data_IF_840280120908
#
_entry.id   IF_840280120908
#
_cell.length_a   1.000
_cell.length_b   1.000
_cell.length_c   1.000
_cell.angle_alpha   90.00
_cell.angle_beta   90.00
_cell.angle_gamma   90.00
#
_symmetry.space_group_name_H-M   'P 1'
#
loop_
_entity.id
_entity.type
_entity.pdbx_description
1 polymer ?
#
# COMPACT_ATOMS: atom_id res chain seq x y z
N UNK A 1 104.12 40.88 3.65
CA UNK A 1 104.33 42.14 3.49
C UNK A 1 103.11 42.81 2.89
N UNK A 2 102.44 44.22 3.10
CA UNK A 2 101.98 44.91 2.30
C UNK A 2 102.28 45.29 1.55
N UNK A 3 101.66 46.22 0.17
CA UNK A 3 102.34 47.01 -0.59
C UNK A 3 102.53 48.28 -0.64
N UNK A 4 101.84 48.74 0.81
CA UNK A 4 102.48 50.11 1.69
C UNK A 4 103.42 50.23 2.47
N UNK A 5 103.97 48.55 2.80
CA UNK A 5 105.07 48.47 3.29
C UNK A 5 106.63 48.49 2.01
N UNK A 6 106.32 48.00 1.33
CA UNK A 6 107.78 47.82 0.32
C UNK A 6 107.55 49.58 0.06
N UNK A 7 106.38 50.06 -0.59
CA UNK A 7 106.57 51.51 -0.98
C UNK A 7 107.06 52.58 0.16
N UNK A 8 107.16 52.20 1.14
CA UNK A 8 107.85 53.20 2.77
C UNK A 8 109.10 52.75 2.92
N UNK A 9 109.65 51.67 2.63
CA UNK A 9 110.90 50.68 2.79
C UNK A 9 112.09 51.60 2.08
N UNK A 10 112.75 52.21 3.19
CA UNK A 10 114.24 52.77 3.09
C UNK A 10 115.60 52.00 3.29
N UNK A 11 116.00 52.38 2.65
CA UNK A 11 118.03 50.92 2.91
C UNK A 11 118.48 52.10 3.00
N UNK A 12 119.86 51.66 3.53
CA UNK A 12 121.04 52.41 4.29
C UNK A 12 121.82 52.51 2.77
N UNK A 13 122.40 53.78 2.60
CA UNK A 13 123.42 54.11 1.53
C UNK A 13 124.57 53.47 1.97
N UNK A 14 125.57 53.17 0.93
CA UNK A 14 127.15 52.90 0.56
C UNK A 14 127.76 52.99 -0.53
N UNK A 15 128.93 53.35 -0.21
CA UNK A 15 129.76 54.05 -1.54
C UNK A 15 129.83 52.80 -2.49
N UNK A 16 129.27 51.72 -2.75
CA UNK A 16 129.15 51.51 -3.63
C UNK A 16 127.77 50.38 -3.67
N UNK A 17 126.74 50.97 -3.98
CA UNK A 17 125.20 49.94 -4.29
C UNK A 17 124.43 50.41 -5.63
N UNK A 18 123.48 49.74 -5.59
CA UNK A 18 122.44 49.72 -7.03
C UNK A 18 122.10 51.61 -6.84
N UNK A 19 121.83 51.43 -8.44
CA UNK A 19 121.49 52.90 -8.10
C UNK A 19 119.65 53.19 -7.61
N UNK A 20 119.32 54.28 -6.38
CA UNK A 20 118.56 54.83 -6.14
C UNK A 20 117.28 54.63 -6.91
N UNK A 21 117.04 55.52 -7.74
CA UNK A 21 116.03 55.78 -8.77
C UNK A 21 115.79 54.41 -9.18
N UNK A 22 116.98 53.43 -9.72
CA UNK A 22 115.98 52.53 -10.53
C UNK A 22 115.76 51.55 -9.06
N UNK A 23 115.80 51.58 -7.95
CA UNK A 23 115.19 50.56 -7.19
C UNK A 23 114.32 51.33 -6.55
N UNK A 24 114.20 52.60 -7.06
CA UNK A 24 112.45 53.37 -6.19
C UNK A 24 111.59 53.19 -7.51
N UNK A 25 111.81 53.29 -8.76
CA UNK A 25 111.09 52.36 -9.89
C UNK A 25 110.16 51.27 -9.43
N UNK A 26 111.46 49.93 -8.82
CA UNK A 26 111.41 49.01 -9.06
C UNK A 26 110.05 48.21 -7.73
N UNK A 27 110.13 49.22 -6.70
CA UNK A 27 109.74 49.30 -5.55
C UNK A 27 108.38 49.50 -6.05
N UNK A 28 108.02 50.66 -6.49
CA UNK A 28 106.83 51.10 -7.07
C UNK A 28 106.18 50.01 -8.00
N UNK A 29 106.43 49.75 -9.01
CA UNK A 29 106.05 48.38 -9.77
C UNK A 29 106.08 47.23 -9.06
N UNK A 30 107.09 46.86 -8.19
CA UNK A 30 106.13 45.69 -7.03
C UNK A 30 105.26 46.31 -6.08
N UNK A 31 104.99 47.40 -5.56
CA UNK A 31 103.96 47.44 -4.63
C UNK A 31 102.67 47.22 -5.26
N UNK A 32 102.86 48.25 -6.65
CA UNK A 32 101.56 47.99 -7.41
C UNK A 32 100.91 46.19 -7.94
N UNK A 33 102.44 45.37 -8.20
CA UNK A 33 101.48 43.83 -8.57
C UNK A 33 101.39 43.47 -7.27
N UNK A 34 101.78 44.02 -5.93
CA UNK A 34 101.28 43.75 -4.53
C UNK A 34 100.09 43.72 -4.15
N UNK A 35 99.90 45.12 -4.60
CA UNK A 35 98.18 45.80 -4.06
C UNK A 35 96.92 45.13 -5.03
N UNK A 36 97.17 44.84 -6.35
CA UNK A 36 96.43 44.06 -6.90
C UNK A 36 96.38 42.65 -6.81
N UNK A 37 97.86 42.04 -6.44
CA UNK A 37 97.35 40.75 -5.64
C UNK A 37 96.72 40.42 -4.32
N UNK A 38 96.93 41.52 -3.43
CA UNK A 38 96.11 41.85 -1.86
C UNK A 38 94.26 41.92 -2.20
N UNK A 39 93.86 42.63 -3.55
CA UNK A 39 92.30 42.97 -3.65
C UNK A 39 91.86 42.11 -4.28
N UNK A 40 92.83 41.03 -5.58
CA UNK A 40 92.63 40.06 -5.95
C UNK A 40 92.28 38.67 -4.83
N UNK A 41 92.89 38.45 -3.89
CA UNK A 41 92.86 37.65 -2.68
C UNK A 41 91.63 37.89 -1.91
N UNK A 42 91.12 39.20 -2.02
CA UNK A 42 90.53 39.44 -0.74
C UNK A 42 88.70 38.76 -1.43
N UNK A 43 88.88 39.34 -3.28
CA UNK A 43 87.95 39.25 -4.08
C UNK A 43 87.70 37.69 -3.91
N UNK A 44 89.22 36.59 -4.14
CA UNK A 44 88.87 35.55 -4.27
C UNK A 44 88.27 34.66 -2.86
N UNK A 45 88.71 35.41 -1.82
CA UNK A 45 88.22 34.72 -0.52
C UNK A 45 86.67 35.15 -0.16
N UNK A 46 86.19 36.62 -0.10
CA UNK A 46 85.04 36.70 -0.39
C UNK A 46 83.62 35.32 -1.36
N UNK A 47 84.50 35.53 -2.33
CA UNK A 47 83.38 34.89 -3.25
C UNK A 47 83.35 32.95 -2.93
N UNK A 48 84.74 32.53 -2.42
CA UNK A 48 84.67 31.62 -1.79
C UNK A 48 84.15 31.50 -0.73
N UNK A 49 84.08 32.54 0.25
CA UNK A 49 82.81 32.32 1.42
C UNK A 49 80.93 32.34 0.73
N UNK A 50 80.79 33.15 -0.03
CA UNK A 50 80.14 33.19 -0.53
C UNK A 50 79.39 32.26 -1.10
N UNK A 51 80.19 31.57 -2.07
CA UNK A 51 80.36 29.97 -2.49
C UNK A 51 79.99 28.74 -1.02
N UNK A 52 80.82 28.86 -0.46
CA UNK A 52 80.65 27.64 0.47
C UNK A 52 79.09 27.84 1.54
N UNK A 53 78.40 29.01 1.64
CA UNK A 53 77.56 29.83 1.69
C UNK A 53 76.21 29.39 1.32
N UNK A 54 76.82 29.35 0.02
CA UNK A 54 75.09 28.80 -1.04
C UNK A 54 75.41 27.15 -1.32
N UNK A 55 76.57 26.25 -0.86
CA UNK A 55 76.77 25.28 -0.78
C UNK A 55 76.15 24.26 0.62
N UNK A 56 76.12 25.48 1.89
CA UNK A 56 75.59 25.02 2.92
C UNK A 56 74.19 24.70 3.18
N UNK A 57 73.30 25.93 2.24
CA UNK A 57 72.16 26.24 2.31
C UNK A 57 71.64 25.21 0.83
N UNK A 58 71.99 24.50 -0.12
CA UNK A 58 71.86 23.69 -0.74
C UNK A 58 71.95 22.47 0.01
N UNK A 59 73.00 21.76 0.86
CA UNK A 59 73.06 20.68 1.72
C UNK A 59 71.92 21.14 2.93
N UNK A 60 71.58 21.54 3.44
CA UNK A 60 70.10 21.65 4.12
C UNK A 60 68.97 21.22 3.46
N UNK A 61 68.97 22.17 2.24
CA UNK A 61 67.97 22.21 1.46
C UNK A 61 67.54 20.37 0.89
N UNK A 62 69.10 19.92 0.36
CA UNK A 62 68.83 18.52 0.20
C UNK A 62 68.44 17.99 1.34
N UNK A 63 68.89 17.69 2.31
CA UNK A 63 68.61 16.84 4.10
C UNK A 63 67.71 17.15 4.07
N UNK A 64 66.70 18.23 3.89
CA UNK A 64 64.96 18.88 4.25
C UNK A 64 64.44 17.85 3.36
N UNK A 65 64.62 17.43 1.91
CA UNK A 65 63.82 17.03 0.72
C UNK A 65 63.98 15.62 1.16
N UNK A 66 65.55 14.89 1.49
CA UNK A 66 65.24 13.30 1.96
C UNK A 66 65.00 12.93 2.91
N UNK A 67 64.51 14.06 3.81
CA UNK A 67 63.86 13.79 5.01
C UNK A 67 62.20 13.54 4.68
N UNK A 68 61.57 14.81 3.74
CA UNK A 68 60.50 14.82 3.45
C UNK A 68 60.00 13.67 2.63
N UNK A 69 60.60 12.94 1.81
CA UNK A 69 60.66 11.61 1.12
C UNK A 69 60.73 10.40 2.07
N UNK A 70 61.41 10.34 2.50
CA UNK A 70 61.29 9.13 4.25
C UNK A 70 59.62 9.10 4.84
N UNK A 71 59.90 10.54 4.94
CA UNK A 71 58.62 10.55 5.46
C UNK A 71 57.15 10.39 4.87
N UNK A 72 57.05 10.55 3.54
CA UNK A 72 56.35 10.22 2.53
C UNK A 72 56.30 8.77 2.12
N UNK A 73 57.16 7.69 1.71
CA UNK A 73 57.45 6.75 2.10
C UNK A 73 56.67 5.78 3.48
N UNK A 74 57.17 6.47 4.39
CA UNK A 74 56.41 5.93 5.92
C UNK A 74 55.11 5.89 5.56
N UNK A 75 54.71 7.74 4.93
CA UNK A 75 52.86 7.84 5.54
C UNK A 75 52.45 7.06 4.33
N UNK A 76 52.83 6.77 3.04
CA UNK A 76 52.43 5.51 2.28
C UNK A 76 52.39 4.09 2.54
N UNK A 77 53.17 3.68 3.32
CA UNK A 77 53.24 2.46 3.56
C UNK A 77 52.31 1.86 4.65
N UNK A 78 52.22 3.31 5.62
CA UNK A 78 51.12 3.27 7.15
C UNK A 78 49.43 3.19 6.17
N UNK A 79 49.67 4.07 5.01
CA UNK A 79 47.86 4.11 4.89
C UNK A 79 47.74 2.77 3.43
N UNK A 80 49.08 1.88 2.93
CA UNK A 80 48.64 0.73 2.38
C UNK A 80 48.57 -0.47 3.26
N UNK A 81 49.07 -0.20 4.73
CA UNK A 81 48.50 -1.50 5.65
C UNK A 81 47.66 -1.06 6.48
N UNK A 82 46.73 0.16 6.87
CA UNK A 82 45.30 0.13 7.20
C UNK A 82 44.52 0.04 5.95
N UNK A 83 44.81 0.44 5.13
CA UNK A 83 44.18 0.25 4.25
C UNK A 83 43.81 -1.52 4.10
N UNK A 84 44.80 -2.61 4.02
CA UNK A 84 44.67 -3.63 4.07
C UNK A 84 44.27 -4.11 5.03
N UNK A 85 44.25 -3.88 6.26
CA UNK A 85 43.20 -4.01 7.43
C UNK A 85 42.35 -3.83 7.29
N UNK A 86 41.88 -2.74 7.00
CA UNK A 86 40.43 -2.65 6.88
C UNK A 86 39.18 -3.24 5.82
N UNK A 87 40.25 -3.62 4.76
CA UNK A 87 39.74 -4.38 3.38
C UNK A 87 38.93 -5.37 4.29
N UNK A 88 40.17 -6.35 4.90
CA UNK A 88 40.13 -7.90 5.72
C UNK A 88 39.39 -7.64 6.42
N UNK A 89 39.04 -6.34 7.43
CA UNK A 89 37.81 -6.15 8.39
C UNK A 89 36.57 -6.01 7.95
N UNK A 90 36.40 -5.20 6.26
CA UNK A 90 35.43 -5.12 5.93
C UNK A 90 34.47 -6.68 5.26
N UNK A 91 36.03 -7.76 4.90
CA UNK A 91 35.30 -9.03 4.35
C UNK A 91 34.56 -9.53 5.32
N UNK A 92 35.40 -10.08 6.51
CA UNK A 92 35.04 -10.75 7.75
C UNK A 92 33.69 -10.38 8.03
N UNK A 93 33.45 -8.60 8.10
CA UNK A 93 31.94 -8.41 8.68
C UNK A 93 31.12 -9.02 7.61
N UNK A 94 31.05 -8.53 6.43
CA UNK A 94 30.37 -9.02 5.02
C UNK A 94 30.02 -10.64 5.26
N UNK A 95 31.30 -11.94 5.60
CA UNK A 95 30.83 -12.75 5.78
C UNK A 95 30.28 -13.12 7.36
N UNK A 96 30.49 -12.23 8.11
CA UNK A 96 29.54 -12.41 9.42
C UNK A 96 27.86 -12.51 8.96
N UNK A 97 27.90 -10.97 8.64
CA UNK A 97 26.29 -10.39 8.28
C UNK A 97 26.03 -11.75 7.31
N UNK A 98 26.37 -11.91 6.20
CA UNK A 98 25.87 -12.96 5.09
C UNK A 98 25.73 -14.72 5.86
N UNK A 99 26.38 -14.52 6.38
CA UNK A 99 26.41 -16.10 7.31
C UNK A 99 24.57 -15.85 8.61
N UNK A 100 24.54 -14.86 9.24
CA UNK A 100 23.72 -14.37 9.55
C UNK A 100 22.23 -14.48 9.07
N UNK A 101 22.35 -13.88 8.27
CA UNK A 101 21.06 -13.68 7.01
C UNK A 101 21.04 -14.93 6.63
N UNK A 102 21.71 -16.08 5.88
CA UNK A 102 21.25 -17.43 5.73
C UNK A 102 21.07 -17.87 7.03
N UNK A 103 21.25 -18.23 8.16
CA UNK A 103 20.65 -18.73 9.06
C UNK A 103 19.21 -18.16 9.74
N UNK A 104 18.94 -16.85 9.32
CA UNK A 104 17.90 -16.16 9.64
C UNK A 104 16.87 -16.92 8.53
N UNK A 105 17.19 -17.07 7.03
CA UNK A 105 16.66 -17.20 6.02
C UNK A 105 16.37 -18.98 5.86
N UNK A 106 17.06 -19.72 6.61
CA UNK A 106 17.01 -21.38 6.71
C UNK A 106 15.76 -21.57 8.16
N UNK A 107 15.94 -20.62 8.90
CA UNK A 107 15.11 -20.54 10.26
C UNK A 107 13.50 -20.23 9.75
N UNK A 108 13.50 -19.58 8.98
CA UNK A 108 12.33 -18.98 8.27
C UNK A 108 11.58 -20.22 7.32
N UNK A 109 12.54 -20.53 6.76
CA UNK A 109 12.30 -21.85 5.84
C UNK A 109 11.70 -23.01 6.69
N UNK A 110 12.33 -23.00 7.32
CA UNK A 110 12.20 -24.21 8.77
C UNK A 110 10.92 -24.47 9.28
N UNK A 111 10.18 -23.10 9.39
CA UNK A 111 9.47 -22.57 10.26
C UNK A 111 8.01 -22.80 9.02
N UNK A 112 8.10 -21.68 8.42
CA UNK A 112 7.08 -22.20 6.94
C UNK A 112 6.69 -23.65 6.25
N UNK A 113 7.71 -24.20 6.67
CA UNK A 113 7.55 -25.89 6.26
C UNK A 113 6.95 -26.73 7.23
N UNK A 114 7.67 -26.18 8.54
CA UNK A 114 6.43 -26.90 10.01
C UNK A 114 4.79 -26.06 9.62
N UNK A 115 4.54 -24.87 9.41
CA UNK A 115 3.06 -24.67 9.01
C UNK A 115 2.64 -25.15 8.44
N UNK A 116 3.25 -25.27 7.08
CA UNK A 116 2.54 -25.93 5.80
C UNK A 116 2.23 -27.16 6.19
N UNK A 117 2.83 -27.90 6.96
CA UNK A 117 2.96 -29.68 7.09
C UNK A 117 1.55 -29.70 8.43
N UNK A 118 1.78 -28.66 8.90
CA UNK A 118 0.32 -28.44 10.21
C UNK A 118 -1.21 -28.02 9.64
N UNK A 119 -0.71 -27.02 8.62
CA UNK A 119 -2.12 -26.80 7.87
C UNK A 119 -2.43 -28.00 6.94
N UNK A 120 -1.39 -29.06 6.57
CA UNK A 120 -2.24 -30.45 5.44
C UNK A 120 -2.95 -31.04 6.41
N UNK A 121 -1.95 -30.99 7.52
CA UNK A 121 -2.72 -32.21 8.86
C UNK A 121 -4.05 -31.79 9.04
N UNK A 122 -4.08 -30.40 10.04
CA UNK A 122 -5.69 -29.64 10.01
C UNK A 122 -6.60 -30.07 8.68
N UNK A 123 -6.42 -29.52 7.34
CA UNK A 123 -7.04 -29.80 6.55
C UNK A 123 -7.78 -31.70 6.25
N UNK A 124 -7.04 -32.06 6.38
CA UNK A 124 -7.13 -33.80 6.86
C UNK A 124 -8.06 -34.11 7.74
N UNK A 125 -7.69 -33.87 8.72
CA UNK A 125 -8.65 -34.15 10.00
C UNK A 125 -9.64 -33.15 10.16
N UNK A 126 -9.92 -32.12 8.94
CA UNK A 126 -11.60 -31.22 9.00
C UNK A 126 -12.21 -32.10 7.70
N UNK A 127 -11.55 -32.30 6.63
CA UNK A 127 -12.09 -33.05 5.87
C UNK A 127 -12.46 -34.69 6.48
N UNK A 128 -12.11 -35.50 6.91
CA UNK A 128 -12.40 -36.23 7.93
C UNK A 128 -13.75 -36.39 8.62
N UNK A 129 -13.62 -34.76 9.47
CA UNK A 129 -14.59 -34.85 10.72
C UNK A 129 -15.91 -33.98 9.26
N UNK A 130 -15.99 -33.90 8.71
CA UNK A 130 -17.12 -33.62 8.09
C UNK A 130 -17.35 -34.78 7.10
N UNK A 131 -16.73 -35.29 6.47
CA UNK A 131 -17.26 -36.90 6.05
C UNK A 131 -18.23 -37.62 7.31
N UNK A 132 -17.50 -37.41 8.56
CA UNK A 132 -18.20 -38.18 9.77
C UNK A 132 -19.92 -37.50 9.95
N UNK A 133 -19.63 -36.29 9.83
CA UNK A 133 -20.79 -35.44 10.12
C UNK A 133 -21.88 -35.71 8.94
N UNK A 134 -21.38 -35.75 7.72
CA UNK A 134 -22.36 -35.88 6.73
C UNK A 134 -22.76 -37.46 6.18
N UNK A 135 -21.85 -38.56 6.88
CA UNK A 135 -22.25 -39.91 6.55
C UNK A 135 -23.49 -40.05 8.20
N UNK A 136 -23.26 -39.71 8.99
CA UNK A 136 -24.22 -39.76 10.42
C UNK A 136 -25.19 -38.68 10.12
N UNK A 137 -25.31 -37.36 9.66
CA UNK A 137 -26.81 -36.80 8.86
C UNK A 137 -27.45 -37.82 7.95
N UNK A 138 -26.66 -38.37 6.88
CA UNK A 138 -27.49 -39.50 6.17
C UNK A 138 -27.88 -40.81 6.69
N UNK A 139 -27.20 -41.04 7.40
CA UNK A 139 -27.46 -42.31 8.51
C UNK A 139 -29.14 -41.64 9.13
N UNK A 140 -29.12 -40.88 9.57
CA UNK A 140 -30.18 -40.47 10.25
C UNK A 140 -31.20 -39.99 9.07
N UNK A 141 -31.30 -39.89 8.03
CA UNK A 141 -32.60 -39.35 6.68
C UNK A 141 -32.33 -40.89 6.34
N UNK A 142 -31.61 -41.64 6.71
CA UNK A 142 -31.81 -43.09 6.01
C UNK A 142 -32.94 -43.60 6.64
N UNK A 143 -32.96 -43.29 7.78
CA UNK A 143 -33.69 -44.04 8.84
C UNK A 143 -35.45 -43.77 8.65
N UNK A 144 -35.79 -45.58 8.68
CA UNK A 144 -37.15 -45.43 8.24
C UNK A 144 -38.13 -44.80 9.33
N UNK A 145 -37.88 -44.48 10.13
CA UNK A 145 -38.77 -43.26 10.74
C UNK A 145 -39.72 -42.34 10.13
N UNK A 146 -38.42 -41.19 9.50
CA UNK A 146 -38.79 -40.75 8.68
C UNK A 146 -39.59 -40.35 7.66
N UNK A 147 -39.58 -41.90 6.72
CA UNK A 147 -39.97 -42.36 5.64
C UNK A 147 -41.91 -42.68 5.86
N UNK A 148 -41.76 -43.07 7.05
CA UNK A 148 -43.25 -43.37 8.24
C UNK A 148 -44.28 -41.97 8.27
N UNK A 149 -42.93 -40.91 8.66
CA UNK A 149 -43.43 -39.38 9.32
C UNK A 149 -43.75 -38.93 7.68
N UNK A 150 -43.40 -39.07 6.88
CA UNK A 150 -43.26 -38.31 5.61
C UNK A 150 -44.24 -39.18 4.68
N UNK A 151 -44.49 -40.72 4.86
CA UNK A 151 -45.27 -41.14 4.35
C UNK A 151 -46.63 -40.48 4.26
N UNK A 152 -47.24 -40.54 2.93
CA UNK A 152 -48.59 -39.91 2.83
C UNK A 152 -49.82 -40.60 3.57
N UNK A 153 -50.07 -40.01 5.10
CA UNK A 153 -51.18 -40.77 5.83
C UNK A 153 -52.60 -40.04 5.33
N UNK A 154 -53.58 -41.00 4.93
CA UNK A 154 -54.70 -40.82 4.80
C UNK A 154 -55.18 -39.84 5.45
N UNK A 155 -55.37 -38.71 5.58
CA UNK A 155 -56.40 -37.51 6.15
C UNK A 155 -57.90 -38.10 6.57
N UNK A 156 -58.13 -38.72 7.55
CA UNK A 156 -59.05 -38.89 8.45
C UNK A 156 -60.07 -37.71 8.39
N UNK A 157 -61.09 -37.44 7.21
CA UNK A 157 -61.95 -36.24 7.25
C UNK A 157 -62.73 -35.91 8.81
N UNK A 158 -61.93 -35.32 9.53
CA UNK A 158 -62.39 -34.69 10.58
C UNK A 158 -64.11 -33.88 10.13
N UNK A 159 -64.97 -34.65 10.26
CA UNK A 159 -66.67 -33.45 9.83
C UNK A 159 -66.49 -32.10 11.02
N UNK A 160 -65.94 -31.72 10.36
CA UNK A 160 -65.94 -30.27 11.58
C UNK A 160 -67.39 -29.43 11.42
N UNK A 161 -67.93 -29.40 12.64
CA UNK A 161 -68.66 -29.01 13.04
C UNK A 161 -69.54 -27.88 12.17
N UNK A 162 -70.66 -28.00 11.65
CA UNK A 162 -71.56 -26.67 11.19
C UNK A 162 -71.71 -25.39 11.56
N UNK A 163 -71.67 -24.57 11.41
CA UNK A 163 -71.26 -23.39 12.04
C UNK A 163 -72.97 -22.98 13.08
N UNK A 164 -74.26 -23.53 12.52
CA UNK A 164 -75.09 -23.36 13.18
C UNK A 164 -75.34 -24.33 14.63
N UNK A 165 -74.36 -25.71 14.51
CA UNK A 165 -74.29 -26.53 15.88
C UNK A 165 -73.77 -25.50 16.96
N UNK A 166 -72.82 -25.01 16.56
CA UNK A 166 -71.78 -24.12 17.72
C UNK A 166 -72.32 -23.20 17.93
N UNK A 167 -73.43 -22.30 17.18
CA UNK A 167 -74.07 -21.40 17.62
C UNK A 167 -75.10 -21.78 18.75
N UNK A 168 -75.80 -22.97 18.96
CA UNK A 168 -76.51 -23.34 19.25
C UNK A 168 -76.36 -24.09 20.80
N UNK A 169 -75.00 -24.12 20.71
CA UNK A 169 -74.44 -24.27 22.37
C UNK A 169 -73.94 -23.08 22.97
N UNK A 170 -73.53 -21.75 22.24
CA UNK A 170 -73.38 -20.60 22.88
C UNK A 170 -74.56 -19.72 23.18
N UNK A 171 -74.86 -19.06 24.75
CA UNK A 171 -76.14 -17.56 24.40
C UNK A 171 -75.13 -16.99 24.87
N UNK A 172 -75.35 -16.28 23.27
CA UNK A 172 -75.08 -15.00 22.94
C UNK A 172 -76.10 -13.84 23.61
N UNK A 173 -75.95 -12.88 24.87
CA UNK A 173 -77.11 -12.07 24.36
C UNK A 173 -76.60 -11.41 24.00
N UNK A 174 -77.27 -11.06 22.91
CA UNK A 174 -77.42 -10.22 22.06
C UNK A 174 -78.18 -10.55 20.91
N UNK A 175 -79.76 -9.80 21.14
CA UNK A 175 -80.68 -8.91 20.76
C UNK A 175 -82.04 -8.97 21.21
N UNK A 176 -82.27 -7.91 21.66
CA UNK A 176 -83.49 -7.10 22.05
C UNK A 176 -84.44 -7.54 21.23
N UNK A 177 -85.57 -7.69 21.42
CA UNK A 177 -86.95 -8.08 20.66
C UNK A 177 -87.39 -6.95 19.51
N UNK A 178 -86.61 -5.73 20.21
CA UNK A 178 -86.69 -4.82 19.37
C UNK A 178 -86.21 -4.41 17.82
N UNK A 179 -85.14 -5.61 17.65
CA UNK A 179 -84.63 -5.32 16.78
C UNK A 179 -85.39 -5.98 15.40
N UNK A 180 -86.31 -7.30 15.86
CA UNK A 180 -86.95 -7.86 14.34
C UNK A 180 -88.32 -6.59 14.14
N UNK A 181 -88.76 -6.01 15.28
CA UNK A 181 -89.81 -5.08 15.12
C UNK A 181 -89.22 -3.93 14.02
N UNK A 182 -88.08 -3.14 14.61
CA UNK A 182 -87.40 -2.79 13.96
C UNK A 182 -86.89 -3.42 11.58
N UNK A 183 -86.90 -4.30 12.27
CA UNK A 183 -86.72 -4.60 10.72
C UNK A 183 -87.93 -4.82 9.91
N UNK A 184 -89.06 -5.51 10.74
CA UNK A 184 -90.72 -5.69 10.11
C UNK A 184 -91.16 -4.28 9.65
N UNK A 185 -91.11 -2.94 10.84
CA UNK A 185 -90.72 -1.89 10.35
C UNK A 185 -90.60 -1.75 8.92
N UNK A 186 -88.99 -1.35 8.72
CA UNK A 186 -88.57 -1.36 7.57
C UNK A 186 -88.71 -1.82 6.19
N UNK A 187 -88.87 -3.28 6.74
CA UNK A 187 -89.20 -3.76 5.63
C UNK A 187 -90.99 -3.70 4.80
N UNK A 188 -91.98 -3.15 5.53
CA UNK A 188 -93.11 -2.63 5.48
C UNK A 188 -93.35 -1.75 4.59
N UNK A 189 -92.16 -0.49 5.41
CA UNK A 189 -92.15 0.65 4.26
C UNK A 189 -91.48 0.45 3.37
N UNK A 190 -90.51 -0.09 3.04
CA UNK A 190 -90.08 -0.65 1.79
C UNK A 190 -91.02 -0.96 0.47
N UNK A 191 -91.89 -1.85 1.50
CA UNK A 191 -92.81 -2.88 0.61
C UNK A 191 -93.97 -1.87 -0.23
N UNK A 192 -94.53 -0.68 1.28
CA UNK A 192 -95.41 0.17 0.63
C UNK A 192 -94.83 0.89 -0.35
N UNK A 193 -93.36 1.43 -0.65
CA UNK A 193 -92.77 2.45 -0.98
C UNK A 193 -92.54 1.47 -2.73
N UNK A 194 -92.48 0.03 -2.88
CA UNK A 194 -92.33 -0.66 -4.05
C UNK A 194 -93.86 -0.81 -4.54
N UNK A 195 -94.70 -1.09 -3.90
CA UNK A 195 -96.03 -1.07 -3.97
C UNK A 195 -96.45 0.07 -4.40
N UNK A 196 -96.40 1.40 -4.14
CA UNK A 196 -96.49 2.87 -4.67
C UNK A 196 -96.26 2.98 -6.05
N UNK A 197 -94.65 2.17 -5.96
CA UNK A 197 -93.65 2.55 -7.45
C UNK A 197 -94.33 1.33 -8.38
N UNK A 198 -94.99 0.38 -7.64
CA UNK A 198 -94.87 -0.92 -9.02
C UNK A 198 -96.72 -0.30 -9.45
N UNK A 199 -97.77 0.33 -8.40
CA UNK A 199 -98.94 1.09 -8.74
C UNK A 199 -98.56 1.96 -9.51
N UNK A 200 -98.20 2.70 -9.86
CA UNK A 200 -97.16 3.69 -10.78
C UNK A 200 -96.68 3.23 -11.75
N UNK A 201 -95.89 2.19 -12.03
CA UNK A 201 -95.38 2.09 -13.37
C UNK A 201 -96.18 0.91 -13.97
N UNK A 202 -97.23 0.52 -13.45
CA UNK A 202 -98.25 -0.67 -14.08
C UNK A 202 -99.85 0.21 -14.78
N UNK A 203 -99.53 1.46 -14.77
CA UNK A 203 -100.71 2.40 -15.00
C UNK A 203 -99.97 3.49 -16.73
N UNK A 204 -99.24 2.96 -16.86
CA UNK A 204 -98.36 3.71 -17.94
C UNK A 204 -97.42 3.06 -19.15
N UNK A 205 -98.11 1.98 -19.09
CA UNK A 205 -97.39 0.87 -19.84
C UNK A 205 -98.20 0.20 -21.28
N UNK A 206 -98.40 1.11 -22.46
CA UNK A 206 -98.44 0.65 -23.58
C UNK A 206 -98.68 -0.37 -23.96
N UNK A 207 -100.20 -1.24 -24.19
CA UNK A 207 -100.12 -2.43 -25.24
C UNK A 207 -101.43 -2.44 -25.02
N UNK A 208 -102.00 -2.74 -26.95
CA UNK A 208 -103.46 -2.24 -27.25
C UNK A 208 -104.11 -3.24 -26.51
N UNK A 209 -105.25 -2.77 -26.26
CA UNK A 209 -106.70 -3.53 -25.92
C UNK A 209 -107.21 -4.42 -26.52
N UNK A 210 -107.16 -6.21 -26.02
CA UNK A 210 -108.07 -7.28 -27.14
C UNK A 210 -109.33 -7.27 -26.52
N UNK A 211 -110.07 -7.66 -27.38
CA UNK A 211 -111.56 -7.47 -26.86
C UNK A 211 -111.73 -8.81 -26.31
N UNK A 212 -112.49 -8.79 -25.24
CA UNK A 212 -112.83 -10.13 -24.58
C UNK A 212 -113.21 -11.50 -25.30
N UNK A 213 -113.15 -12.81 -25.10
CA UNK A 213 -113.07 -13.69 -25.68
C UNK A 213 -115.30 -14.01 -26.39
N UNK A 214 -115.29 -13.69 -25.07
CA UNK A 214 -117.33 -13.55 -25.18
C UNK A 214 -117.96 -12.89 -26.82
N UNK A 215 -117.31 -11.65 -27.31
CA UNK A 215 -117.42 -10.89 -28.13
C UNK A 215 -117.06 -11.35 -29.31
N UNK A 216 -116.26 -12.41 -29.57
CA UNK A 216 -115.82 -13.02 -30.93
C UNK A 216 -116.69 -14.24 -31.62
N UNK A 217 -117.56 -14.87 -30.35
CA UNK A 217 -118.79 -15.77 -30.53
C UNK A 217 -120.01 -15.61 -31.05
N UNK A 218 -120.32 -13.95 -30.74
CA UNK A 218 -121.03 -13.49 -31.59
C UNK A 218 -121.20 -13.03 -32.50
N UNK A 219 -119.26 -13.10 -33.46
CA UNK A 219 -119.43 -12.47 -34.85
C UNK A 219 -118.95 -13.71 -35.39
N UNK A 220 -118.52 -14.83 -34.95
CA UNK A 220 -118.92 -16.31 -35.44
C UNK A 220 -120.47 -16.60 -36.02
N UNK A 221 -121.33 -16.37 -34.66
CA UNK A 221 -122.89 -16.85 -35.14
C UNK A 221 -123.33 -15.93 -36.37
N UNK A 222 -122.79 -14.89 -36.04
CA UNK A 222 -122.90 -13.63 -37.42
C UNK A 222 -122.94 -13.79 -38.69
N UNK A 223 -121.39 -14.23 -38.79
CA UNK A 223 -120.78 -14.80 -40.47
C UNK A 223 -121.12 -15.92 -40.71
N UNK A 224 -121.26 -17.17 -39.34
CA UNK A 224 -121.72 -18.64 -39.92
C UNK A 224 -123.56 -18.48 -40.39
N UNK A 225 -124.40 -17.63 -40.42
CA UNK A 225 -125.77 -17.14 -40.71
C UNK A 225 -125.91 -17.52 -42.62
N UNK A 226 -124.32 -17.19 -42.96
CA UNK A 226 -123.88 -17.08 -44.45
C UNK A 226 -123.50 -18.31 -45.07
N UNK A 227 -123.31 -19.49 -44.63
CA UNK A 227 -122.93 -21.02 -45.44
C UNK A 227 -124.14 -21.75 -45.37
N UNK A 228 -125.18 -21.28 -44.77
CA UNK A 228 -126.75 -22.63 -45.15
C UNK A 228 -128.01 -21.50 -45.54
N UNK A 229 -128.15 -20.66 -46.00
CA UNK A 229 -128.94 -19.32 -47.20
C UNK A 229 -128.56 -19.14 -48.38
N UNK A 230 -127.29 -20.61 -48.58
CA UNK A 230 -127.66 -20.81 -50.17
C UNK A 230 -127.26 -22.28 -49.95
#
# INVERSE_FOLDING_TARGET
MQAKQVREKKFNSKMRGYDKKEVDAYLKELSMVMDNLETNNQYLQQELYDVNNQLDEYREREASVNRSIVVAQQAADRVRADSLNEADLIIQKAESEAQKLLQTAADKANTIVKEKSRLREMSRYYIFQMQGLINNAKEVLDDPQWQELFADQEEEKVETPVLDEVLAGENFQVRNQEADQLYQEALDEAKHKQAQKEFFDQASGDQPAQMPEEAQKLFDEEAEKLDSDN
#
